data_IF_697530580802
#
_entry.id   IF_697530580802
#
_cell.length_a   1.000
_cell.length_b   1.000
_cell.length_c   1.000
_cell.angle_alpha   90.00
_cell.angle_beta   90.00
_cell.angle_gamma   90.00
#
_symmetry.space_group_name_H-M   'P 1'
#
loop_
_entity.id
_entity.type
_entity.pdbx_description
1 polymer ?
#
# COMPACT_ATOMS: atom_id res chain seq x y z
N UNK A 1 20.83 1.19 0.71
CA UNK A 1 20.00 0.60 2.04
C UNK A 1 19.15 0.96 2.76
N UNK A 2 19.62 2.72 3.81
CA UNK A 2 18.43 3.26 4.03
C UNK A 2 16.98 3.55 3.33
N UNK A 3 17.62 4.19 1.86
CA UNK A 3 16.39 4.84 1.18
C UNK A 3 15.58 3.48 1.06
N UNK A 4 15.73 2.19 0.59
CA UNK A 4 14.87 0.88 0.02
C UNK A 4 13.96 0.70 1.34
N UNK A 5 14.40 0.76 2.64
CA UNK A 5 14.07 0.16 4.11
C UNK A 5 12.92 1.50 4.75
N UNK A 6 13.32 2.52 4.43
CA UNK A 6 12.28 3.83 4.66
C UNK A 6 11.23 3.94 3.90
N UNK A 7 11.14 3.63 2.29
CA UNK A 7 10.54 3.08 1.20
C UNK A 7 9.51 2.44 1.04
N UNK A 8 10.00 1.03 1.59
CA UNK A 8 9.32 -0.21 1.99
C UNK A 8 8.26 0.40 3.01
N UNK A 9 8.71 1.10 4.42
CA UNK A 9 7.91 1.15 5.69
C UNK A 9 7.24 2.37 5.37
N UNK A 10 7.34 3.08 4.27
CA UNK A 10 6.46 4.19 3.55
C UNK A 10 5.14 3.81 3.44
N UNK A 11 5.61 2.58 2.34
CA UNK A 11 4.37 2.12 1.57
C UNK A 11 3.78 0.80 2.43
N UNK A 12 3.42 0.73 3.36
CA UNK A 12 3.87 -0.40 4.32
C UNK A 12 2.86 0.06 5.80
N UNK A 13 4.13 0.31 6.72
CA UNK A 13 3.90 0.58 7.94
C UNK A 13 2.96 2.01 8.11
N UNK A 14 3.27 3.06 7.86
CA UNK A 14 3.14 4.32 7.58
C UNK A 14 1.26 4.80 7.37
N UNK A 15 0.97 3.33 6.43
CA UNK A 15 -0.66 3.37 5.97
C UNK A 15 -1.43 3.33 7.49
N UNK A 16 -1.00 2.01 8.41
CA UNK A 16 -1.52 2.07 9.54
C UNK A 16 -2.93 0.92 10.10
N UNK A 17 -2.70 0.11 8.86
CA UNK A 17 -3.33 -1.02 8.49
C UNK A 17 -2.87 -2.13 7.49
N UNK A 18 -1.47 -2.26 7.62
CA UNK A 18 -0.61 -3.51 7.93
C UNK A 18 0.34 -3.67 8.96
N UNK A 19 -0.13 -4.91 9.36
CA UNK A 19 0.80 -5.29 10.51
C UNK A 19 2.05 -6.22 10.24
N UNK A 20 2.02 -7.33 8.96
CA UNK A 20 3.09 -7.67 9.01
C UNK A 20 3.54 -7.40 7.13
N UNK A 21 4.95 -7.56 6.94
CA UNK A 21 5.34 -7.93 5.53
C UNK A 21 6.09 -8.60 5.41
N UNK A 22 6.06 -9.85 4.66
CA UNK A 22 6.64 -10.26 3.74
C UNK A 22 8.16 -9.76 2.43
N UNK A 23 8.89 -9.79 2.75
CA UNK A 23 10.08 -9.92 1.81
C UNK A 23 10.84 -10.48 1.28
N UNK A 24 10.74 -10.85 -0.21
CA UNK A 24 11.67 -11.58 -1.06
C UNK A 24 12.74 -11.29 -1.53
N UNK A 25 13.69 -11.45 -1.44
CA UNK A 25 15.02 -11.02 -2.65
C UNK A 25 15.80 -12.07 -2.69
N UNK A 26 16.34 -11.68 -4.32
CA UNK A 26 17.47 -12.39 -4.98
C UNK A 26 18.62 -11.31 -5.15
N UNK A 27 19.72 -11.68 -6.08
CA UNK A 27 20.74 -10.84 -6.29
C UNK A 27 20.09 -10.00 -7.56
N UNK A 28 18.94 -10.48 -7.86
CA UNK A 28 18.52 -9.89 -9.17
C UNK A 28 16.78 -9.12 -8.59
N UNK A 29 16.07 -9.04 -7.88
CA UNK A 29 15.04 -8.51 -7.51
C UNK A 29 15.00 -8.56 -6.18
N UNK A 30 14.04 -7.72 -5.55
CA UNK A 30 13.34 -7.49 -4.07
C UNK A 30 12.02 -7.43 -4.69
N UNK A 31 10.93 -7.94 -3.72
CA UNK A 31 9.47 -8.20 -3.86
C UNK A 31 9.04 -7.97 -1.99
N UNK A 32 8.27 -7.22 -2.44
CA UNK A 32 7.50 -6.95 -0.80
C UNK A 32 6.16 -7.07 -1.26
N UNK A 33 5.29 -8.24 -0.22
CA UNK A 33 4.09 -8.39 -0.21
C UNK A 33 3.72 -8.29 0.95
N UNK A 34 2.23 -7.94 0.94
CA UNK A 34 1.37 -7.68 2.01
C UNK A 34 -0.37 -7.43 2.36
N UNK A 35 -0.91 -7.99 2.96
CA UNK A 35 -2.36 -7.71 3.49
C UNK A 35 -3.04 -7.24 4.32
N UNK A 36 -4.18 -6.42 4.68
CA UNK A 36 -4.45 -6.08 5.79
C UNK A 36 -5.41 -7.32 6.30
N UNK A 37 -5.70 -7.45 7.84
CA UNK A 37 -6.58 -8.19 8.41
C UNK A 37 -7.57 -8.87 7.43
N UNK A 38 -8.43 -8.12 7.07
CA UNK A 38 -9.48 -8.48 6.10
C UNK A 38 -9.50 -8.86 4.68
N UNK A 39 -8.37 -8.72 4.40
CA UNK A 39 -7.68 -8.83 2.60
C UNK A 39 -8.81 -7.27 1.94
N UNK A 40 -8.83 -6.54 2.44
CA UNK A 40 -9.40 -5.26 1.81
C UNK A 40 -8.68 -4.72 0.87
N UNK A 41 -7.00 -5.00 1.27
CA UNK A 41 -6.09 -4.38 -0.01
C UNK A 41 -4.73 -5.23 0.70
N UNK A 42 -4.68 -5.66 -0.57
CA UNK A 42 -3.22 -6.61 -0.56
C UNK A 42 -2.34 -5.27 -1.85
N UNK A 43 -1.20 -5.40 -0.99
CA UNK A 43 -0.34 -4.72 -1.84
C UNK A 43 1.07 -5.85 -2.36
N UNK A 44 1.31 -5.34 -3.85
CA UNK A 44 2.38 -6.56 -4.43
C UNK A 44 3.15 -5.25 -4.89
N UNK A 45 4.63 -5.16 -4.45
CA UNK A 45 5.47 -4.18 -4.72
C UNK A 45 6.91 -5.07 -4.93
N UNK A 46 7.64 -4.35 -6.04
CA UNK A 46 8.84 -4.48 -6.10
C UNK A 46 9.90 -3.27 -6.87
N UNK A 47 10.95 -3.61 -5.69
CA UNK A 47 12.15 -2.34 -5.76
C UNK A 47 13.11 -2.44 -7.31
N UNK A 48 12.82 -1.32 -7.92
CA UNK A 48 13.69 -1.05 -9.18
C UNK A 48 15.33 -1.25 -8.69
N UNK A 49 15.56 -1.68 -7.42
CA UNK A 49 16.91 -1.55 -7.35
C UNK A 49 17.13 -2.62 -6.08
N UNK A 50 17.47 -4.25 -6.57
CA UNK A 50 17.70 -5.06 -5.51
C UNK A 50 18.12 -4.68 -4.95
N UNK A 51 17.60 -5.16 -3.08
CA UNK A 51 18.11 -4.67 -2.03
C UNK A 51 18.99 -5.94 -1.28
N UNK A 52 20.41 -5.89 -1.96
CA UNK A 52 21.52 -6.76 -2.06
C UNK A 52 21.49 -7.67 -0.14
N UNK A 53 21.66 -7.00 0.39
CA UNK A 53 21.37 -7.83 1.97
C UNK A 53 20.27 -8.54 2.58
N UNK A 54 19.27 -8.08 1.70
CA UNK A 54 17.83 -8.79 2.15
C UNK A 54 17.01 -9.67 0.71
N UNK A 55 18.38 -10.72 1.16
CA UNK A 55 18.39 -12.22 0.32
C UNK A 55 17.83 -12.80 0.89
N UNK A 56 16.72 -14.00 0.40
CA UNK A 56 15.82 -14.96 0.73
C UNK A 56 14.94 -14.43 1.24
N UNK A 57 13.58 -15.21 1.93
CA UNK A 57 12.64 -14.94 2.72
C UNK A 57 12.60 -14.10 3.92
N UNK A 58 12.08 -13.43 4.25
CA UNK A 58 11.85 -12.74 5.73
C UNK A 58 10.53 -11.90 5.90
N UNK A 59 10.05 -11.63 6.98
CA UNK A 59 9.18 -11.26 7.56
C UNK A 59 9.62 -9.70 8.27
N UNK A 60 8.82 -8.90 7.92
CA UNK A 60 8.96 -7.55 8.54
C UNK A 60 7.29 -7.56 9.80
N UNK A 61 7.62 -7.86 11.19
CA UNK A 61 6.68 -8.03 12.38
C UNK A 61 6.50 -6.54 12.94
N UNK A 62 5.54 -6.66 13.44
CA UNK A 62 5.13 -5.20 14.46
C UNK A 62 5.78 -4.11 13.79
N UNK A 63 4.97 -3.91 12.52
CA UNK A 63 4.86 -2.79 11.06
C UNK A 63 4.99 -1.24 12.41
N UNK A 64 4.21 -1.05 13.54
CA UNK A 64 3.84 -0.13 13.93
C UNK A 64 5.37 0.72 14.64
N UNK A 65 6.29 -0.65 15.29
CA UNK A 65 7.77 -0.11 15.97
C UNK A 65 8.13 -0.02 14.84
N UNK A 66 8.79 -0.55 13.88
CA UNK A 66 9.43 0.05 12.66
C UNK A 66 9.16 1.34 12.19
N UNK A 67 8.07 1.55 11.80
CA UNK A 67 7.74 3.31 11.70
C UNK A 67 7.98 4.22 12.68
N UNK A 68 8.06 3.48 13.87
CA UNK A 68 8.52 4.46 15.06
C UNK A 68 10.24 4.39 15.02
N UNK A 69 10.77 3.49 14.50
CA UNK A 69 12.46 3.41 14.71
C UNK A 69 12.51 4.71 13.02
N UNK A 70 11.62 4.20 11.76
CA UNK A 70 11.93 5.34 11.21
C UNK A 70 11.87 6.61 11.03
N UNK A 71 11.17 6.89 11.65
CA UNK A 71 10.67 8.51 12.19
C UNK A 71 11.52 8.88 13.24
N UNK A 72 12.29 8.15 14.06
CA UNK A 72 13.23 9.07 14.94
C UNK A 72 14.55 8.73 14.22
N UNK A 73 15.06 8.02 13.19
CA UNK A 73 16.20 7.35 12.24
C UNK A 73 16.12 8.72 10.87
N UNK A 74 14.96 9.45 11.01
CA UNK A 74 14.60 10.09 9.41
C UNK A 74 15.35 11.78 9.88
N UNK A 75 16.67 11.27 9.77
CA UNK A 75 17.75 12.52 9.94
C UNK A 75 18.91 12.47 8.32
N UNK A 76 19.26 13.32 8.50
CA UNK A 76 20.67 13.35 7.76
C UNK A 76 22.34 12.54 8.87
N UNK A 77 23.08 12.07 8.20
CA UNK A 77 24.26 11.14 8.49
C UNK A 77 23.42 9.78 9.64
N UNK A 78 22.55 9.36 9.10
CA UNK A 78 21.92 7.88 9.60
C UNK A 78 22.38 6.90 8.19
N UNK A 79 22.62 5.97 9.00
CA UNK A 79 22.74 4.52 8.22
C UNK A 79 22.10 3.29 8.75
N UNK A 80 21.65 2.55 8.08
CA UNK A 80 21.08 1.47 8.42
C UNK A 80 21.85 0.22 7.58
N UNK A 81 22.17 -0.74 8.52
CA UNK A 81 22.59 -1.89 7.39
C UNK A 81 21.38 -3.42 8.12
N UNK A 82 22.02 -4.46 7.53
CA UNK A 82 21.54 -5.41 7.94
C UNK A 82 22.37 -6.44 8.43
N UNK A 83 22.60 -6.80 9.69
CA UNK A 83 22.72 -8.23 10.03
C UNK A 83 22.43 -9.84 9.77
N UNK A 84 23.52 -10.12 9.51
CA UNK A 84 22.99 -11.86 9.03
C UNK A 84 23.54 -12.51 9.43
N UNK A 85 22.60 -14.07 9.58
CA UNK A 85 23.14 -15.11 10.63
C UNK A 85 23.32 -16.09 9.42
N UNK A 86 24.73 -17.11 9.68
CA UNK A 86 24.48 -18.49 9.13
C UNK A 86 23.64 -19.73 9.64
N UNK A 87 23.01 -20.19 9.40
CA UNK A 87 21.81 -20.76 9.68
C UNK A 87 21.61 -22.16 8.40
N UNK A 88 21.95 -23.44 9.00
CA UNK A 88 21.50 -24.42 7.81
C UNK A 88 22.67 -24.39 6.09
N UNK A 89 23.77 -23.78 6.58
CA UNK A 89 24.58 -23.29 5.35
C UNK A 89 24.21 -22.49 4.22
N UNK A 90 23.42 -21.50 5.08
CA UNK A 90 22.73 -20.79 4.02
C UNK A 90 22.67 -19.01 5.75
N UNK A 91 23.27 -17.97 4.54
CA UNK A 91 23.13 -16.25 5.15
C UNK A 91 21.83 -16.19 5.21
N UNK A 92 21.45 -15.87 6.25
CA UNK A 92 19.88 -14.91 6.43
C UNK A 92 20.18 -13.57 7.48
N UNK A 93 19.27 -12.81 6.42
CA UNK A 93 19.31 -11.48 7.37
C UNK A 93 18.29 -11.36 8.33
N UNK A 94 19.25 -11.26 9.40
CA UNK A 94 18.30 -11.11 10.95
C UNK A 94 18.03 -9.76 11.58
N UNK A 95 18.47 -8.46 11.27
CA UNK A 95 18.35 -7.23 11.83
C UNK A 95 18.44 -5.76 10.78
N UNK A 96 17.46 -5.26 10.98
CA UNK A 96 17.68 -3.79 10.61
C UNK A 96 18.51 -3.17 11.88
N UNK A 97 19.59 -2.74 11.52
CA UNK A 97 20.62 -1.90 12.48
C UNK A 97 20.77 -0.33 12.38
N UNK A 98 19.43 0.58 12.73
CA UNK A 98 19.94 2.14 12.28
C UNK A 98 21.00 2.82 13.76
N UNK A 99 21.81 3.23 12.73
CA UNK A 99 23.19 4.11 13.75
C UNK A 99 22.80 5.55 13.21
N UNK A 100 23.12 6.24 14.15
CA UNK A 100 23.39 7.64 14.07
C UNK A 100 24.49 8.09 13.86
N UNK A 101 24.76 9.73 13.81
CA UNK A 101 26.35 10.42 13.67
C UNK A 101 26.20 10.00 15.23
N UNK A 102 25.22 10.88 16.05
CA UNK A 102 26.03 10.58 17.76
C UNK A 102 25.78 9.00 18.25
N UNK A 103 25.92 8.45 17.68
CA UNK A 103 26.45 6.85 18.00
C UNK A 103 25.20 6.26 18.80
N UNK A 104 23.96 6.53 18.45
CA UNK A 104 22.86 5.59 19.00
C UNK A 104 22.94 4.77 18.09
N UNK A 105 22.45 3.55 18.50
CA UNK A 105 22.01 2.38 17.63
C UNK A 105 20.39 1.52 18.27
N UNK A 106 19.49 1.27 17.37
CA UNK A 106 18.41 0.30 17.67
C UNK A 106 18.60 -0.51 16.38
N UNK A 107 18.08 -1.67 17.10
CA UNK A 107 18.09 -2.64 16.36
C UNK A 107 16.47 -3.32 16.47
N UNK A 108 16.04 -3.74 15.11
CA UNK A 108 14.97 -4.26 14.65
C UNK A 108 14.83 -5.98 14.01
N UNK A 109 14.26 -6.56 14.54
CA UNK A 109 14.35 -7.80 14.58
C UNK A 109 13.64 -8.15 13.35
N UNK A 110 13.72 -8.97 12.11
CA UNK A 110 13.71 -9.66 11.51
C UNK A 110 12.99 -10.98 11.70
N UNK A 111 11.93 -11.19 11.12
CA UNK A 111 10.57 -12.68 11.05
C UNK A 111 11.67 -13.46 10.33
N UNK A 112 11.96 -14.53 10.76
CA UNK A 112 12.48 -16.23 9.46
C UNK A 112 11.33 -16.56 8.80
N UNK A 113 11.46 -16.65 7.38
CA UNK A 113 10.25 -17.18 6.64
C UNK A 113 9.05 -18.40 7.67
N UNK A 114 9.84 -18.64 8.17
CA UNK A 114 8.91 -20.04 8.96
C UNK A 114 8.02 -19.34 9.51
N UNK A 115 8.20 -18.41 10.58
CA UNK A 115 7.03 -17.55 10.70
C UNK A 115 6.56 -16.72 9.89
N UNK A 116 6.58 -16.11 8.71
CA UNK A 116 6.09 -15.03 8.37
C UNK A 116 5.14 -15.53 7.61
N UNK A 117 5.78 -16.93 7.04
CA UNK A 117 4.82 -17.40 6.05
C UNK A 117 3.44 -18.11 6.36
N UNK A 118 3.60 -18.80 7.77
CA UNK A 118 2.83 -19.39 8.79
C UNK A 118 1.44 -18.25 9.05
N UNK A 119 1.72 -16.89 9.05
CA UNK A 119 1.28 -15.39 9.66
C UNK A 119 0.74 -14.96 8.66
N UNK A 120 0.90 -14.71 7.36
CA UNK A 120 0.97 -14.30 6.19
C UNK A 120 0.93 -14.81 5.18
N UNK A 121 -0.15 -15.70 5.31
CA UNK A 121 -0.66 -16.12 3.79
C UNK A 121 -0.77 -15.61 2.66
N UNK A 122 0.23 -15.40 1.27
CA UNK A 122 0.59 -14.92 0.48
C UNK A 122 -0.44 -15.33 -0.54
N UNK A 123 -1.37 -14.69 -1.52
CA UNK A 123 -2.24 -15.02 -2.45
C UNK A 123 -1.68 -14.45 -3.54
N UNK A 124 -1.06 -15.03 -4.88
CA UNK A 124 -0.96 -14.30 -6.19
C UNK A 124 -2.39 -13.76 -6.69
N UNK A 125 -1.96 -12.19 -7.10
CA UNK A 125 -3.11 -11.76 -7.55
C UNK A 125 -3.34 -12.25 -9.10
N UNK A 126 -4.42 -13.02 -9.43
CA UNK A 126 -4.47 -13.36 -10.70
C UNK A 126 -4.83 -12.59 -12.02
N UNK A 127 -4.74 -11.42 -11.96
CA UNK A 127 -4.49 -10.21 -12.81
C UNK A 127 -6.70 -10.39 -13.15
N UNK A 128 -6.63 -8.72 -14.01
CA UNK A 128 -7.81 -8.67 -14.28
C UNK A 128 -7.82 -7.93 -15.54
N UNK A 129 -8.85 -7.66 -16.26
CA UNK A 129 -8.95 -6.73 -17.53
C UNK A 129 -9.27 -5.09 -16.80
N UNK A 130 -8.72 -4.54 -17.01
CA UNK A 130 -8.79 -3.03 -16.49
C UNK A 130 -10.02 -2.40 -17.31
N UNK A 131 -10.85 -1.74 -17.34
CA UNK A 131 -11.87 -1.20 -17.82
C UNK A 131 -11.32 0.28 -17.74
N UNK A 132 -10.97 0.87 -16.47
CA UNK A 132 -10.77 2.30 -16.54
C UNK A 132 -9.75 2.61 -15.58
N UNK A 133 -8.83 3.51 -16.57
CA UNK A 133 -7.29 3.52 -15.96
C UNK A 133 -7.18 5.35 -16.21
N UNK A 134 -6.39 5.64 -15.14
CA UNK A 134 -6.50 7.45 -15.04
C UNK A 134 -5.07 8.05 -14.04
N UNK A 135 -4.90 9.03 -13.97
CA UNK A 135 -3.96 9.63 -13.09
C UNK A 135 -4.84 10.51 -12.02
N UNK A 136 -5.08 10.31 -11.17
CA UNK A 136 -5.68 11.33 -9.64
C UNK A 136 -5.24 12.66 -9.84
N UNK A 137 -6.01 13.64 -10.23
CA UNK A 137 -5.42 14.41 -9.86
C UNK A 137 -5.60 15.67 -8.17
N UNK A 138 -4.44 15.98 -7.74
CA UNK A 138 -4.55 16.44 -6.33
C UNK A 138 -5.65 17.20 -5.88
N UNK A 139 -6.15 18.05 -6.76
CA UNK A 139 -7.36 18.49 -6.33
C UNK A 139 -8.79 17.60 -6.15
N UNK A 140 -8.61 16.81 -6.71
CA UNK A 140 -9.79 16.03 -6.57
C UNK A 140 -9.49 14.44 -5.32
N UNK A 141 -8.66 14.54 -5.16
CA UNK A 141 -7.72 14.24 -4.06
C UNK A 141 -8.09 14.39 -2.53
N UNK A 142 -8.32 15.80 -2.75
CA UNK A 142 -8.57 16.87 -1.75
C UNK A 142 -9.72 17.06 -1.56
N UNK A 143 -10.82 17.39 -2.44
CA UNK A 143 -12.05 16.97 -2.52
C UNK A 143 -12.87 15.93 -1.87
N UNK A 144 -12.12 14.60 -2.19
CA UNK A 144 -12.60 13.26 -1.81
C UNK A 144 -12.40 12.91 -0.18
N UNK A 145 -11.41 13.82 0.26
CA UNK A 145 -10.79 13.73 2.01
C UNK A 145 -11.75 14.79 2.35
N UNK A 146 -12.31 15.97 1.70
CA UNK A 146 -13.32 16.77 2.39
C UNK A 146 -14.59 15.68 2.32
N UNK A 147 -15.28 15.08 1.54
CA UNK A 147 -16.31 14.63 1.08
C UNK A 147 -16.03 13.28 2.89
N UNK A 148 -14.94 12.66 2.26
CA UNK A 148 -14.80 11.23 3.73
C UNK A 148 -14.53 12.20 4.89
N UNK A 149 -14.67 12.78 5.04
CA UNK A 149 -14.68 13.70 6.45
C UNK A 149 -16.39 13.84 7.12
N UNK A 150 -17.28 13.96 6.00
CA UNK A 150 -18.37 14.06 6.06
C UNK A 150 -19.09 12.51 6.05
N UNK A 151 -19.00 11.93 5.41
CA UNK A 151 -19.75 10.03 5.07
C UNK A 151 -19.38 9.48 5.25
N UNK A 152 -18.12 9.36 5.58
CA UNK A 152 -17.51 8.26 6.75
C UNK A 152 -18.04 7.55 8.04
N UNK A 153 -18.37 8.67 8.43
CA UNK A 153 -18.93 8.37 9.58
C UNK A 153 -20.47 7.71 9.79
N UNK A 154 -21.25 7.76 8.46
CA UNK A 154 -22.73 7.26 7.91
C UNK A 154 -22.58 5.87 6.88
N UNK A 155 -21.27 6.03 5.91
CA UNK A 155 -20.93 4.90 5.24
C UNK A 155 -19.52 4.91 5.35
N UNK A 156 -19.00 3.98 5.30
CA UNK A 156 -17.28 3.79 5.13
C UNK A 156 -16.72 3.35 4.21
N UNK A 157 -17.54 3.34 3.29
CA UNK A 157 -17.74 2.60 1.84
C UNK A 157 -18.42 3.66 0.69
N UNK A 158 -17.69 4.06 -0.28
CA UNK A 158 -18.03 4.29 -1.77
C UNK A 158 -18.43 3.39 -2.72
N UNK A 159 -19.14 3.86 -4.00
CA UNK A 159 -19.33 2.94 -5.16
C UNK A 159 -18.76 4.20 -5.99
N UNK A 160 -18.42 3.42 -7.62
CA UNK A 160 -18.04 3.57 -8.44
C UNK A 160 -18.93 3.58 -9.90
N UNK A 161 -19.31 4.34 -10.32
CA UNK A 161 -19.94 4.78 -11.81
C UNK A 161 -18.94 5.15 -12.89
N UNK A 162 -19.86 4.70 -14.11
CA UNK A 162 -19.19 5.75 -15.43
C UNK A 162 -20.71 6.38 -15.58
N UNK A 163 -20.85 7.90 -15.93
CA UNK A 163 -21.76 8.67 -16.58
C UNK A 163 -21.79 9.66 -17.86
N UNK A 164 -21.17 9.86 -18.94
CA UNK A 164 -21.01 11.31 -19.67
C UNK A 164 -19.66 10.51 -19.95
N UNK A 165 -18.94 9.48 -19.70
CA UNK A 165 -17.18 9.43 -19.62
C UNK A 165 -16.71 10.10 -18.55
N UNK A 166 -17.07 10.15 -17.36
CA UNK A 166 -16.79 10.67 -16.06
C UNK A 166 -16.94 9.19 -15.42
N UNK A 167 -16.13 9.95 -14.14
CA UNK A 167 -15.86 8.43 -13.28
C UNK A 167 -16.80 9.20 -12.09
N UNK A 168 -17.58 8.77 -11.60
CA UNK A 168 -18.36 9.30 -10.79
C UNK A 168 -18.24 8.84 -9.22
N UNK A 169 -17.88 9.13 -8.50
CA UNK A 169 -17.82 8.32 -7.00
C UNK A 169 -19.30 8.95 -6.21
N UNK A 170 -19.87 7.81 -5.46
CA UNK A 170 -20.79 7.80 -5.13
C UNK A 170 -20.92 7.69 -3.27
N UNK A 171 -21.55 8.04 -2.90
CA UNK A 171 -21.12 8.41 -1.02
C UNK A 171 -22.69 8.01 -0.51
N UNK A 172 -23.04 6.71 0.64
CA UNK A 172 -23.99 6.57 1.33
C UNK A 172 -25.42 6.49 0.30
N UNK A 173 -26.50 6.45 0.29
CA UNK A 173 -27.45 5.91 -0.79
C UNK A 173 -28.67 7.01 -0.88
N UNK A 174 -29.17 7.25 -2.50
CA UNK A 174 -30.25 8.25 -2.49
C UNK A 174 -31.68 7.66 -2.18
N UNK A 175 -31.29 5.76 -1.68
CA UNK A 175 -32.77 5.64 -1.47
C UNK A 175 -32.99 5.50 0.22
N UNK A 176 -34.39 5.35 0.65
CA UNK A 176 -34.67 5.70 1.97
C UNK A 176 -34.78 6.38 2.62
N UNK A 177 -34.63 7.73 2.33
CA UNK A 177 -34.43 8.59 2.83
C UNK A 177 -32.99 9.19 3.79
N UNK A 178 -31.91 8.58 3.13
CA UNK A 178 -30.42 8.25 3.66
C UNK A 178 -29.48 9.58 2.88
N UNK A 179 -29.02 9.75 3.93
CA UNK A 179 -27.96 10.73 3.38
C UNK A 179 -26.81 10.35 1.91
N UNK A 180 -27.03 11.69 0.98
CA UNK A 180 -25.99 10.99 -0.32
C UNK A 180 -24.98 11.90 -1.18
N UNK A 181 -24.11 11.41 -1.30
CA UNK A 181 -22.94 12.46 -1.80
C UNK A 181 -22.51 11.82 -2.92
N UNK A 182 -22.30 12.79 -4.07
CA UNK A 182 -21.91 12.44 -5.46
C UNK A 182 -20.59 13.00 -5.70
N UNK A 183 -19.40 12.73 -6.39
CA UNK A 183 -18.42 13.94 -6.61
C UNK A 183 -17.67 13.27 -8.44
N UNK A 184 -18.05 13.70 -9.39
CA UNK A 184 -17.10 13.84 -10.53
C UNK A 184 -15.29 13.82 -9.80
N UNK A 185 -15.35 12.15 -10.24
CA UNK A 185 -13.16 12.00 -9.59
C UNK A 185 -12.43 12.08 -10.60
N UNK A 186 -12.98 11.38 -12.16
CA UNK A 186 -12.11 11.60 -13.34
C UNK A 186 -13.26 12.17 -14.82
N UNK A 187 -12.64 12.67 -15.21
CA UNK A 187 -13.30 12.71 -16.83
C UNK A 187 -12.72 12.26 -17.76
N UNK A 188 -13.09 12.17 -18.99
CA UNK A 188 -12.61 11.65 -20.29
C UNK A 188 -12.11 10.83 -19.83
N UNK A 189 -13.18 9.72 -19.08
CA UNK A 189 -12.42 8.40 -18.95
C UNK A 189 -12.97 7.34 -20.00
N UNK A 190 -11.96 6.40 -20.12
CA UNK A 190 -12.58 5.43 -21.00
C UNK A 190 -13.02 3.99 -20.61
N UNK A 191 -14.00 3.81 -21.35
CA UNK A 191 -14.83 2.21 -20.37
C UNK A 191 -15.87 2.53 -19.36
N UNK A 192 -16.57 1.49 -18.98
CA UNK A 192 -17.89 1.69 -18.43
C UNK A 192 -18.01 0.75 -17.50
N UNK A 193 -18.19 1.33 -15.87
CA UNK A 193 -18.12 0.89 -14.81
C UNK A 193 -19.87 0.74 -14.46
N UNK A 194 -20.64 -0.02 -13.78
CA UNK A 194 -21.81 0.13 -13.45
C UNK A 194 -21.75 0.18 -11.69
N UNK A 195 -22.53 0.88 -11.15
CA UNK A 195 -22.79 0.85 -9.61
C UNK A 195 -23.28 -1.00 -9.12
N UNK A 196 -22.92 -1.48 -8.31
CA UNK A 196 -22.98 -2.55 -7.73
C UNK A 196 -21.23 -3.00 -6.67
N UNK A 197 -20.87 -2.40 -6.85
CA UNK A 197 -19.09 -2.68 -5.71
C UNK A 197 -19.02 -1.36 -4.68
N UNK A 198 -18.61 -1.93 -4.02
CA UNK A 198 -17.84 -0.78 -3.20
C UNK A 198 -16.42 -1.00 -2.48
N UNK A 199 -16.00 0.22 -2.31
CA UNK A 199 -14.39 -0.14 -1.93
C UNK A 199 -14.47 1.10 -0.70
N UNK A 200 -13.42 0.99 0.86
CA UNK A 200 -13.24 1.37 1.64
C UNK A 200 -12.57 2.65 1.77
N UNK A 201 -13.29 3.85 2.26
CA UNK A 201 -13.26 5.10 2.14
C UNK A 201 -12.33 5.37 2.17
N UNK A 202 -11.43 5.35 3.65
CA UNK A 202 -10.13 5.42 4.36
C UNK A 202 -8.99 4.53 3.96
N UNK A 203 -8.93 3.47 3.44
CA UNK A 203 -7.63 3.00 2.69
C UNK A 203 -7.42 3.19 1.47
N UNK A 204 -8.79 3.82 0.79
CA UNK A 204 -8.63 4.02 -0.59
C UNK A 204 -7.84 5.68 -0.38
N UNK A 205 -8.16 6.05 -0.19
CA UNK A 205 -8.09 7.83 0.39
C UNK A 205 -6.20 7.84 0.75
N UNK A 206 -6.44 7.21 1.89
CA UNK A 206 -5.04 7.17 2.43
C UNK A 206 -3.90 6.65 1.64
N UNK A 207 -4.30 5.67 0.48
CA UNK A 207 -3.07 5.17 -0.54
C UNK A 207 -2.84 5.96 -1.00
N UNK A 208 -3.82 6.47 -2.18
CA UNK A 208 -4.02 7.91 -2.80
C UNK A 208 -3.20 9.20 -2.13
N UNK A 209 -3.46 9.40 -1.20
CA UNK A 209 -2.49 10.43 -0.74
C UNK A 209 -1.11 10.43 -0.34
N UNK A 210 -0.78 8.80 -0.20
CA UNK A 210 0.74 8.22 -0.52
C UNK A 210 1.39 8.37 -1.99
N UNK A 211 0.09 8.05 -2.75
CA UNK A 211 0.73 8.41 -3.98
C UNK A 211 0.85 9.64 -4.93
N UNK A 212 0.44 10.68 -4.03
CA UNK A 212 0.39 12.46 -4.38
C UNK A 212 1.75 12.51 -4.60
N UNK A 213 3.03 12.08 -4.20
CA UNK A 213 4.24 12.56 -3.61
C UNK A 213 4.99 12.06 -4.88
N UNK A 214 4.10 10.82 -5.71
CA UNK A 214 5.47 10.76 -6.67
C UNK A 214 4.39 9.87 -8.40
N UNK A 215 4.38 9.16 -8.77
CA UNK A 215 3.45 8.81 -10.04
C UNK A 215 2.66 7.82 -9.55
N UNK A 216 1.34 7.91 -9.82
CA UNK A 216 0.28 7.22 -9.08
C UNK A 216 -0.42 6.85 -10.35
N UNK A 217 -1.03 6.12 -10.43
CA UNK A 217 -2.24 5.29 -11.49
C UNK A 217 -3.08 4.55 -11.05
N UNK A 218 -4.68 5.00 -11.27
CA UNK A 218 -5.60 4.07 -10.52
C UNK A 218 -6.48 3.63 -11.48
N UNK A 219 -6.35 2.57 -11.70
CA UNK A 219 -7.33 1.03 -12.72
C UNK A 219 -8.59 0.89 -11.86
N UNK A 220 -9.61 0.86 -12.32
CA UNK A 220 -11.11 0.22 -12.07
C UNK A 220 -11.08 -0.90 -12.79
N UNK A 221 -12.03 -2.14 -12.27
CA UNK A 221 -12.53 -2.69 -12.74
C UNK A 221 -13.98 -3.07 -12.08
N UNK A 222 -14.85 -3.87 -12.56
CA UNK A 222 -16.16 -4.20 -12.04
C UNK A 222 -16.03 -4.57 -9.88
N UNK A 223 -15.25 -5.29 -10.20
CA UNK A 223 -15.07 -6.06 -8.81
C UNK A 223 -13.46 -5.97 -8.23
N UNK A 224 -13.00 -5.29 -8.59
CA UNK A 224 -11.26 -4.77 -8.17
C UNK A 224 -10.95 -3.16 -8.69
N UNK A 225 -10.33 -2.68 -7.82
CA UNK A 225 -9.62 -1.33 -7.87
C UNK A 225 -7.93 -1.51 -7.76
N UNK A 226 -7.31 -0.87 -8.70
CA UNK A 226 -5.34 -1.44 -8.56
C UNK A 226 -5.03 0.12 -8.76
N UNK A 227 -4.26 0.49 -7.26
CA UNK A 227 -3.19 1.87 -7.11
C UNK A 227 -1.87 1.88 -7.72
N UNK A 228 -1.51 2.27 -8.56
CA UNK A 228 0.14 2.15 -8.33
C UNK A 228 0.85 3.33 -8.45
N UNK A 229 1.77 3.17 -7.19
CA UNK A 229 2.63 4.06 -6.74
C UNK A 229 3.94 4.04 -7.70
N UNK A 230 4.26 4.48 -8.81
CA UNK A 230 6.08 4.47 -8.55
C UNK A 230 6.62 5.72 -7.51
N UNK A 231 7.54 5.27 -6.36
CA UNK A 231 7.61 6.15 -5.59
C UNK A 231 9.59 6.32 -6.21
N UNK A 232 10.03 6.02 -7.30
CA UNK A 232 11.26 6.29 -7.84
C UNK A 232 12.34 4.95 -7.25
N UNK A 233 12.01 4.36 -5.82
CA UNK A 233 12.87 3.88 -5.24
C UNK A 233 11.78 2.04 -5.85
N UNK A 234 10.59 2.04 -5.53
CA UNK A 234 10.13 0.69 -5.96
C UNK A 234 8.84 1.44 -7.29
N UNK A 235 7.95 0.47 -7.52
CA UNK A 235 6.61 0.11 -7.95
C UNK A 235 6.00 -0.47 -6.98
N UNK A 236 5.02 0.17 -6.52
CA UNK A 236 3.67 -0.41 -5.40
C UNK A 236 2.44 -0.33 -6.09
N UNK A 237 2.05 -1.81 -6.12
CA UNK A 237 0.31 -2.22 -6.87
C UNK A 237 -0.26 -2.58 -5.50
N UNK A 238 -1.15 -1.21 -5.12
CA UNK A 238 -2.01 -1.73 -4.47
C UNK A 238 -3.84 -2.35 -4.54
N UNK A 239 -3.67 -3.59 -4.32
CA UNK A 239 -5.22 -4.29 -5.07
C UNK A 239 -6.06 -4.22 -4.16
N UNK A 240 -7.17 -3.52 -4.12
CA UNK A 240 -8.64 -3.41 -3.86
C UNK A 240 -9.76 -3.99 -4.25
N UNK A 241 -9.91 -5.38 -3.52
CA UNK A 241 -11.52 -6.20 -3.88
C UNK A 241 -12.45 -5.07 -3.77
N UNK A 242 -13.55 -5.40 -4.61
CA UNK A 242 -14.57 -4.52 -4.40
C UNK A 242 -15.91 -5.68 -3.87
N UNK A 243 -16.66 -4.72 -2.79
CA UNK A 243 -17.60 -5.59 -2.00
C UNK A 243 -18.87 -5.91 -2.94
N UNK A 244 -19.62 -6.30 -2.77
CA UNK A 244 -21.13 -6.06 -2.99
C UNK A 244 -21.80 -5.79 -2.39
N UNK A 245 -22.20 -4.72 -2.57
CA UNK A 245 -23.51 -4.03 -1.64
C UNK A 245 -24.87 -4.33 -1.57
#
# INVERSE_FOLDING_TARGET
>A
MKDAIFDIVRHTASLGFFDLAKITGTDESTEVWTCDEKRNVVLEAQLKTPAAPLIGEVGLGNLSFLNGLTGLYNKDGVEVDVSTVEKNGSTIPEYFIFKDADGNNDKYRLMNKEIIDTQLQQSKFKGVKWDISFEPKKTKVSEMSQKAGIYSALEPTFTVKTENNELVFIFGSDTGGSHFGRMTFASNVTGTMKEGYSWPIDKFLSILKLGMSGECTVQFCQVACMITIDSGTGVYNYILPGHTR
#
